data_IF_144118454598
#
_entry.id   IF_144118454598
#
_cell.length_a   1.000
_cell.length_b   1.000
_cell.length_c   1.000
_cell.angle_alpha   90.00
_cell.angle_beta   90.00
_cell.angle_gamma   90.00
#
_symmetry.space_group_name_H-M   'P 1'
#
loop_
_entity.id
_entity.type
_entity.pdbx_description
1 polymer ?
#
# COMPACT_ATOMS: atom_id res chain seq x y z
N UNK A 1 -16.02 -5.90 -6.22
CA UNK A 1 -15.13 -7.63 -5.74
C UNK A 1 -15.42 -7.96 -4.72
N UNK A 2 -15.37 -9.47 -4.60
CA UNK A 2 -15.38 -10.17 -3.77
C UNK A 2 -14.43 -10.58 -2.70
N UNK A 3 -13.92 -10.10 -1.75
CA UNK A 3 -12.92 -10.47 -0.75
C UNK A 3 -12.76 -11.79 -0.64
N UNK A 4 -11.75 -12.77 -0.90
CA UNK A 4 -11.89 -14.43 -0.17
C UNK A 4 -11.21 -14.13 0.87
N UNK A 5 -10.15 -13.52 1.08
CA UNK A 5 -9.70 -13.54 2.63
C UNK A 5 -8.46 -12.30 2.55
N UNK A 6 -8.13 -12.39 3.80
CA UNK A 6 -6.74 -11.28 3.94
C UNK A 6 -6.36 -11.68 5.31
N UNK A 7 -5.21 -11.25 5.54
CA UNK A 7 -3.90 -11.03 6.74
C UNK A 7 -3.51 -9.87 7.48
N UNK A 8 -3.58 -9.80 8.21
CA UNK A 8 -2.10 -8.82 8.71
C UNK A 8 -0.85 -9.03 9.16
N UNK A 9 0.10 -8.20 8.55
CA UNK A 9 1.47 -8.19 8.57
C UNK A 9 1.88 -9.35 8.54
N UNK A 10 1.07 -9.93 7.34
CA UNK A 10 1.76 -11.56 7.08
C UNK A 10 2.79 -11.47 6.25
N UNK A 11 3.33 -10.59 5.79
CA UNK A 11 4.69 -10.87 4.74
C UNK A 11 5.80 -9.90 5.41
N UNK A 12 7.01 -10.25 5.32
CA UNK A 12 8.52 -9.71 5.61
C UNK A 12 9.63 -9.57 4.45
N UNK A 13 9.24 -8.06 4.18
CA UNK A 13 10.06 -8.11 2.78
C UNK A 13 11.71 -7.37 3.36
N UNK A 14 12.88 -8.27 2.83
CA UNK A 14 14.09 -7.25 3.22
C UNK A 14 14.31 -6.58 2.48
N UNK A 15 14.72 -5.13 3.08
CA UNK A 15 15.12 -4.28 1.93
C UNK A 15 16.37 -3.37 3.18
N UNK A 16 17.30 -2.48 2.66
CA UNK A 16 18.16 -1.64 3.40
C UNK A 16 17.96 -0.50 2.89
N UNK A 17 17.97 0.27 4.37
CA UNK A 17 17.41 1.72 4.99
C UNK A 17 17.95 2.36 4.58
N UNK A 18 17.56 4.03 3.47
CA UNK A 18 18.27 4.88 2.53
C UNK A 18 19.19 5.55 2.94
N UNK A 19 18.81 5.45 4.23
CA UNK A 19 19.55 6.62 5.40
C UNK A 19 20.66 6.16 6.40
N UNK A 20 20.77 5.05 6.35
CA UNK A 20 21.75 4.47 7.11
C UNK A 20 22.57 3.02 6.51
N UNK A 21 22.20 2.57 5.41
CA UNK A 21 22.43 1.63 4.66
C UNK A 21 22.30 -0.05 5.44
N UNK A 22 21.34 -0.09 6.62
CA UNK A 22 20.89 -0.97 7.39
C UNK A 22 20.34 -2.23 6.60
N UNK A 23 20.54 -3.02 7.06
CA UNK A 23 19.74 -4.41 6.58
C UNK A 23 18.46 -4.11 7.53
N UNK A 24 17.27 -4.80 6.77
CA UNK A 24 16.40 -4.43 7.92
C UNK A 24 14.75 -5.12 7.31
N UNK A 25 13.92 -4.93 7.82
CA UNK A 25 12.79 -5.76 7.50
C UNK A 25 11.43 -4.48 7.15
N UNK A 26 10.89 -4.57 6.10
CA UNK A 26 9.67 -4.00 5.42
C UNK A 26 8.14 -4.94 5.93
N UNK A 27 7.25 -4.41 7.10
CA UNK A 27 6.29 -5.73 7.13
C UNK A 27 4.84 -4.47 6.35
N UNK A 28 4.48 -5.08 5.50
CA UNK A 28 3.33 -3.94 5.08
C UNK A 28 1.82 -4.56 5.90
N UNK A 29 1.03 -3.75 5.96
CA UNK A 29 -0.23 -4.05 6.60
C UNK A 29 -0.91 -4.56 6.59
N UNK A 30 -1.41 -5.14 5.12
CA UNK A 30 -2.30 -6.25 4.78
C UNK A 30 -1.93 -6.87 3.57
N UNK A 31 -2.66 -8.02 3.63
CA UNK A 31 -2.51 -8.87 2.37
C UNK A 31 -3.79 -9.46 1.97
N UNK A 32 -4.62 -8.94 0.95
CA UNK A 32 -5.54 -8.94 0.63
C UNK A 32 -6.05 -10.23 -0.85
N UNK A 33 -6.88 -11.02 -0.68
CA UNK A 33 -6.90 -11.71 -1.88
C UNK A 33 -8.61 -11.73 -2.70
N UNK A 34 -8.93 -11.39 -3.60
CA UNK A 34 -10.25 -11.04 -4.06
C UNK A 34 -10.84 -11.55 -5.46
N UNK A 35 -12.00 -11.36 -5.84
CA UNK A 35 -12.09 -11.89 -7.05
C UNK A 35 -12.75 -10.75 -8.13
N UNK A 36 -12.69 -10.31 -9.00
CA UNK A 36 -13.29 -9.39 -9.21
C UNK A 36 -14.43 -9.99 -10.59
N UNK A 37 -15.14 -8.95 -11.17
CA UNK A 37 -17.05 -9.09 -11.58
C UNK A 37 -16.26 -9.66 -12.73
N UNK A 38 -15.13 -10.28 -13.28
CA UNK A 38 -15.21 -10.82 -14.43
C UNK A 38 -14.49 -12.46 -13.76
N UNK A 39 -15.08 -12.75 -12.19
CA UNK A 39 -14.38 -13.88 -11.37
C UNK A 39 -13.08 -14.00 -11.78
N UNK A 40 -11.99 -13.13 -12.03
CA UNK A 40 -10.42 -13.43 -11.86
C UNK A 40 -9.80 -13.09 -10.70
N UNK A 41 -9.01 -13.84 -9.68
CA UNK A 41 -8.58 -13.69 -8.55
C UNK A 41 -7.41 -12.49 -8.75
N UNK A 42 -7.25 -12.16 -7.72
CA UNK A 42 -6.65 -11.44 -7.54
C UNK A 42 -5.90 -11.64 -6.10
N UNK A 43 -4.64 -11.20 -5.80
CA UNK A 43 -3.74 -10.74 -4.83
C UNK A 43 -2.79 -9.97 -4.41
N UNK A 44 -3.05 -9.03 -3.42
CA UNK A 44 -2.30 -7.67 -3.64
C UNK A 44 -2.07 -7.69 -1.95
N UNK A 45 -0.18 -6.88 -1.73
CA UNK A 45 0.04 -6.63 -0.46
C UNK A 45 -0.28 -4.62 -0.63
N UNK A 46 -1.09 -4.17 0.71
CA UNK A 46 -1.57 -3.10 0.35
C UNK A 46 -0.81 -2.61 2.03
N UNK A 47 -0.47 -1.11 1.74
CA UNK A 47 0.27 -0.12 2.82
C UNK A 47 -0.46 0.79 2.68
N UNK A 48 -1.14 0.90 4.41
CA UNK A 48 -1.75 2.53 4.69
C UNK A 48 -0.63 3.51 4.57
N UNK A 49 -0.88 4.54 4.28
CA UNK A 49 -0.26 5.74 4.45
C UNK A 49 -0.65 7.21 4.44
N UNK A 50 -0.41 8.18 5.47
CA UNK A 50 -0.81 9.15 5.17
C UNK A 50 -0.27 9.72 3.91
N UNK A 51 -0.99 10.70 2.95
CA UNK A 51 -0.40 11.26 1.65
C UNK A 51 0.64 12.26 2.15
N UNK A 52 1.01 12.92 3.11
CA UNK A 52 1.54 13.21 3.55
C UNK A 52 3.19 12.87 3.02
N UNK A 53 3.18 11.38 3.74
CA UNK A 53 4.24 10.79 3.41
C UNK A 53 4.64 10.18 2.06
N UNK A 54 4.06 10.60 1.22
CA UNK A 54 3.91 10.08 0.02
C UNK A 54 4.93 11.75 -0.79
N UNK A 55 5.77 10.47 -1.79
CA UNK A 55 6.92 11.96 -2.61
C UNK A 55 5.99 12.62 -3.25
N UNK A 56 5.78 14.30 -3.23
CA UNK A 56 5.34 14.85 -4.05
C UNK A 56 4.07 15.65 -3.09
N UNK A 57 3.74 14.88 -1.95
CA UNK A 57 2.70 15.77 -1.19
C UNK A 57 3.42 15.85 -0.12
N UNK A 58 4.67 15.73 0.56
CA UNK A 58 5.29 16.05 1.61
C UNK A 58 5.76 17.73 1.75
N UNK A 59 5.44 18.27 2.51
CA UNK A 59 5.97 19.68 2.86
C UNK A 59 6.69 20.17 4.05
N UNK A 60 6.89 19.34 4.75
CA UNK A 60 7.96 19.24 6.18
C UNK A 60 8.84 18.54 6.04
N UNK A 61 10.23 18.63 6.33
CA UNK A 61 11.08 18.12 6.19
C UNK A 61 10.95 16.64 7.27
N UNK A 62 10.14 16.50 7.96
CA UNK A 62 10.13 15.76 8.77
C UNK A 62 9.39 14.77 7.64
N UNK A 63 8.15 14.92 6.54
CA UNK A 63 7.35 14.12 6.27
C UNK A 63 8.19 13.97 4.62
N UNK A 64 8.97 14.78 4.63
CA UNK A 64 10.30 14.61 3.53
C UNK A 64 11.06 13.64 3.49
N UNK A 65 11.93 13.37 5.01
CA UNK A 65 12.40 12.26 5.14
C UNK A 65 11.87 10.98 4.95
N UNK A 66 10.29 10.75 5.50
CA UNK A 66 9.19 10.03 5.91
C UNK A 66 9.11 9.06 4.21
N UNK A 67 8.92 10.48 3.49
CA UNK A 67 8.29 9.83 1.98
C UNK A 67 9.73 8.99 1.17
N UNK A 68 11.24 9.85 1.29
CA UNK A 68 12.59 9.07 1.31
C UNK A 68 12.32 7.55 1.11
N UNK A 69 12.46 7.54 2.89
CA UNK A 69 12.07 6.17 3.37
C UNK A 69 11.12 5.91 2.56
N UNK A 70 10.30 5.67 2.70
CA UNK A 70 9.00 5.24 2.44
C UNK A 70 9.13 4.36 0.49
N UNK A 71 9.51 5.18 -0.41
CA UNK A 71 10.01 5.43 -1.41
C UNK A 71 10.66 4.29 -1.73
N UNK A 72 11.78 4.04 -0.98
CA UNK A 72 13.02 3.12 -1.11
C UNK A 72 12.01 1.49 -0.85
N UNK A 73 11.21 1.41 0.41
CA UNK A 73 10.43 0.50 0.52
C UNK A 73 9.33 -0.31 -0.33
N UNK A 74 8.97 1.15 -0.55
CA UNK A 74 7.79 0.65 -1.77
C UNK A 74 8.58 0.18 -2.80
N UNK A 75 9.72 0.47 -3.89
CA UNK A 75 10.40 0.23 -4.93
C UNK A 75 10.96 -1.47 -4.81
N UNK A 76 11.45 -1.65 -3.33
CA UNK A 76 11.80 -2.89 -2.99
C UNK A 76 10.56 -3.65 -2.76
N UNK A 77 9.60 -3.47 -2.07
CA UNK A 77 8.18 -4.35 -1.82
C UNK A 77 7.67 -4.51 -3.46
N UNK A 78 7.52 -3.58 -4.46
CA UNK A 78 7.17 -3.83 -6.03
C UNK A 78 7.83 -4.93 -6.47
N UNK A 79 9.47 -4.88 -6.58
CA UNK A 79 9.57 -5.76 -7.00
C UNK A 79 9.74 -6.86 -6.27
N UNK A 80 9.94 -7.05 -5.06
CA UNK A 80 9.58 -8.58 -4.61
C UNK A 80 8.29 -8.98 -4.76
N UNK A 81 6.81 -7.79 -4.76
CA UNK A 81 5.85 -8.62 -4.63
C UNK A 81 5.61 -9.70 -6.79
N UNK A 82 6.14 -8.55 -6.95
CA UNK A 82 6.00 -8.86 -8.79
C UNK A 82 7.04 -10.45 -8.89
N UNK A 83 8.22 -10.57 -8.41
CA UNK A 83 8.62 -11.62 -8.12
C UNK A 83 7.29 -12.80 -7.29
N UNK A 84 6.68 -12.85 -6.67
CA UNK A 84 5.49 -13.41 -6.26
C UNK A 84 4.27 -14.04 -6.59
N UNK A 85 4.23 -12.89 -7.99
CA UNK A 85 3.40 -12.77 -8.49
C UNK A 85 1.58 -12.11 -7.64
N UNK A 86 2.42 -11.25 -6.91
CA UNK A 86 1.52 -10.44 -6.53
C UNK A 86 1.35 -8.68 -6.67
N UNK A 87 0.61 -8.39 -6.70
CA UNK A 87 0.47 -6.87 -6.44
C UNK A 87 0.70 -6.11 -5.38
N UNK A 88 1.41 -4.60 -5.39
CA UNK A 88 1.61 -3.83 -4.47
C UNK A 88 0.56 -2.34 -4.51
N UNK A 89 0.24 -2.17 -3.69
CA UNK A 89 -0.25 -0.99 -4.12
C UNK A 89 -1.03 -0.19 -2.48
N UNK A 90 -0.70 1.21 -2.50
CA UNK A 90 -0.54 2.17 -1.48
C UNK A 90 -1.57 2.97 -1.15
N UNK A 91 -2.14 2.83 -0.23
CA UNK A 91 -3.49 3.35 -0.14
C UNK A 91 -3.67 4.81 1.09
N UNK A 92 -3.95 5.36 0.30
CA UNK A 92 -3.67 6.95 1.74
C UNK A 92 -5.08 7.31 2.13
N UNK A 93 -5.57 8.61 2.51
CA UNK A 93 -6.33 8.95 3.56
C UNK A 93 -7.41 9.59 2.40
N UNK A 94 -6.85 9.55 0.92
CA UNK A 94 -7.83 9.62 -0.04
C UNK A 94 -8.93 8.75 -0.73
N UNK A 95 -8.23 7.82 -0.63
CA UNK A 95 -8.48 6.68 -1.08
C UNK A 95 -10.12 5.77 0.13
N UNK A 96 -9.33 6.25 1.58
CA UNK A 96 -10.37 5.96 2.41
C UNK A 96 -11.35 5.96 2.59
N UNK A 97 -11.17 7.56 2.17
CA UNK A 97 -12.52 8.33 3.07
C UNK A 97 -13.56 8.87 1.62
N UNK A 98 -12.67 8.19 0.81
CA UNK A 98 -13.58 8.35 -0.95
C UNK A 98 -15.07 7.37 -0.79
N UNK A 99 -16.24 8.02 -1.21
CA UNK A 99 -17.02 6.95 -1.25
C UNK A 99 -16.98 5.85 -1.72
N UNK A 100 -17.34 5.05 -1.17
CA UNK A 100 -17.82 3.24 -2.23
C UNK A 100 -17.82 3.23 -3.10
N UNK A 101 -17.71 2.94 -3.87
CA UNK A 101 -18.15 2.83 -4.95
C UNK A 101 -18.96 2.01 -5.01
N UNK A 102 -19.73 2.41 -5.13
CA UNK A 102 -20.97 1.96 -5.18
C UNK A 102 -21.89 1.82 -3.85
N UNK A 103 -21.72 2.30 -3.54
CA UNK A 103 -22.88 2.89 -2.97
C UNK A 103 -21.99 4.40 -2.55
N UNK A 104 -22.39 4.31 -3.21
CA UNK A 104 -22.50 5.27 -2.74
C UNK A 104 -22.18 6.20 -2.59
N UNK A 105 -22.81 6.45 -2.50
CA UNK A 105 -22.46 7.54 -2.25
C UNK A 105 -22.38 7.95 -2.39
N UNK A 106 -23.10 7.97 -2.52
CA UNK A 106 -23.00 9.10 -1.88
C UNK A 106 -22.54 9.70 -2.13
N UNK A 107 -23.00 9.83 -1.62
CA UNK A 107 -23.44 10.24 -1.55
C UNK A 107 -23.14 11.51 -1.77
N UNK A 108 -23.57 11.60 -1.72
CA UNK A 108 -23.43 12.25 -1.86
C UNK A 108 -23.18 13.02 -1.88
N UNK A 109 -23.00 12.56 -2.34
CA UNK A 109 -23.40 13.75 -2.16
C UNK A 109 -22.89 13.97 -2.20
N UNK A 110 -23.63 13.77 -2.46
CA UNK A 110 -23.37 14.45 -1.95
C UNK A 110 -23.50 14.63 -2.41
#
# INVERSE_FOLDING_TARGET
>A
PNILGWASESHRIPYRHPLTGKATTYVPDFFIVYEDMNGKKHAEIIEVKPSSQVMGNAKSKHDQMHAVINEAKWKIARQWANQQGLGFRIITENELFRAPQGSKSKRKKR
#
